data_IF_870759516535
#
_entry.id   IF_870759516535
#
_cell.length_a   1.000
_cell.length_b   1.000
_cell.length_c   1.000
_cell.angle_alpha   90.00
_cell.angle_beta   90.00
_cell.angle_gamma   90.00
#
_symmetry.space_group_name_H-M   'P 1'
#
loop_
_entity.id
_entity.type
_entity.pdbx_description
1 polymer ?
#
# COMPACT_ATOMS: atom_id res chain seq x y z
N UNK A 1 38.16 7.61 -3.38
CA UNK A 1 37.10 8.56 -3.59
C UNK A 1 35.82 8.74 -3.33
N UNK A 2 35.13 9.43 -2.69
CA UNK A 2 33.69 9.73 -2.85
C UNK A 2 32.95 10.49 -3.82
N UNK A 3 31.94 10.14 -4.11
CA UNK A 3 31.55 10.59 -5.14
C UNK A 3 30.38 11.91 -3.64
N UNK A 4 30.70 12.94 -3.93
CA UNK A 4 29.63 14.23 -3.84
C UNK A 4 28.45 14.18 -4.25
N UNK A 5 27.71 13.85 -4.08
CA UNK A 5 25.97 14.89 -4.69
C UNK A 5 25.74 15.86 -3.89
N UNK A 6 25.98 16.98 -4.75
CA UNK A 6 25.26 18.20 -3.84
C UNK A 6 24.28 18.87 -4.38
N UNK A 7 23.04 18.97 -3.84
CA UNK A 7 22.05 19.66 -3.88
C UNK A 7 22.02 20.85 -3.33
N UNK A 8 21.79 21.53 -3.82
CA UNK A 8 21.62 23.43 -3.68
C UNK A 8 21.24 23.63 -2.64
N UNK A 9 22.26 24.29 -1.63
CA UNK A 9 22.41 25.14 -1.41
C UNK A 9 21.66 25.41 0.17
N UNK A 10 21.37 24.20 1.22
CA UNK A 10 21.99 24.24 2.24
C UNK A 10 22.78 24.48 2.93
N UNK A 11 23.74 25.32 3.83
CA UNK A 11 24.65 25.17 4.35
C UNK A 11 24.22 24.97 6.25
N UNK A 12 24.26 24.15 6.45
CA UNK A 12 23.79 23.32 7.82
C UNK A 12 24.92 24.12 8.80
N UNK A 13 24.61 24.47 9.36
CA UNK A 13 25.48 25.66 10.83
C UNK A 13 25.96 24.78 11.77
N UNK A 14 27.32 24.32 11.73
CA UNK A 14 27.95 24.08 12.66
C UNK A 14 27.45 24.84 14.10
N UNK A 15 27.12 23.90 14.86
CA UNK A 15 27.03 24.13 16.03
C UNK A 15 26.40 22.93 17.26
N UNK A 16 26.71 21.66 17.11
CA UNK A 16 26.60 21.02 18.02
C UNK A 16 27.43 19.67 17.61
N UNK A 17 28.84 18.86 18.12
CA UNK A 17 29.30 18.20 17.65
C UNK A 17 28.44 16.36 17.98
N UNK A 18 27.63 16.22 17.17
CA UNK A 18 27.74 14.25 16.84
C UNK A 18 27.93 14.26 15.30
N UNK A 19 28.84 13.51 15.00
CA UNK A 19 29.14 12.78 13.92
C UNK A 19 27.55 12.12 13.17
N UNK A 20 26.78 12.01 12.71
CA UNK A 20 25.75 11.24 12.16
C UNK A 20 26.78 10.35 11.55
N UNK A 21 27.24 8.69 12.09
CA UNK A 21 27.80 7.41 11.37
C UNK A 21 26.64 6.80 11.21
N UNK A 22 26.00 6.87 10.01
CA UNK A 22 25.44 5.67 9.94
C UNK A 22 26.57 4.55 8.47
N UNK A 23 26.87 3.35 9.92
CA UNK A 23 27.33 2.20 9.23
C UNK A 23 26.17 1.01 8.52
N UNK A 24 26.75 1.16 7.54
CA UNK A 24 26.19 -0.33 6.19
C UNK A 24 26.28 -0.95 6.26
N UNK A 25 26.33 -2.07 7.20
CA UNK A 25 26.95 -3.47 7.14
C UNK A 25 26.01 -4.42 6.15
N UNK A 26 26.49 -4.87 5.30
CA UNK A 26 26.60 -5.95 4.05
C UNK A 26 26.57 -7.34 4.36
N UNK A 27 25.73 -8.51 4.69
CA UNK A 27 25.97 -9.57 5.29
C UNK A 27 25.17 -10.52 4.20
N UNK A 28 25.69 -11.55 3.12
CA UNK A 28 24.99 -12.01 2.25
C UNK A 28 24.16 -11.39 1.40
N UNK A 29 22.50 -11.06 1.78
CA UNK A 29 21.14 -10.67 0.92
C UNK A 29 20.80 -9.57 1.86
N UNK A 30 21.50 -9.31 3.02
CA UNK A 30 20.84 -8.52 4.18
C UNK A 30 21.53 -7.64 4.35
N UNK A 31 21.11 -6.50 4.20
CA UNK A 31 21.85 -4.92 4.48
C UNK A 31 21.42 -4.30 6.14
N UNK A 32 22.41 -4.17 6.73
CA UNK A 32 22.05 -4.13 8.00
C UNK A 32 22.21 -2.62 8.40
N UNK A 33 21.71 -1.60 8.46
CA UNK A 33 22.03 -0.02 8.59
C UNK A 33 22.16 0.52 10.30
N UNK A 34 23.07 0.08 10.87
CA UNK A 34 22.90 0.66 12.30
C UNK A 34 23.24 1.94 12.09
N UNK A 35 22.16 2.76 13.03
CA UNK A 35 22.00 4.40 13.37
C UNK A 35 22.14 4.32 14.81
N UNK A 36 22.52 5.86 14.95
CA UNK A 36 23.23 6.40 16.18
C UNK A 36 21.63 5.79 17.28
N UNK A 37 22.39 5.32 18.39
CA UNK A 37 21.69 4.91 19.69
C UNK A 37 20.68 6.70 20.07
N UNK A 38 19.42 6.54 20.30
CA UNK A 38 18.90 7.94 20.69
C UNK A 38 18.31 7.00 22.16
N UNK A 39 18.40 7.63 22.93
CA UNK A 39 17.99 7.17 24.13
C UNK A 39 16.63 7.51 24.78
N UNK A 40 16.21 8.77 23.99
CA UNK A 40 15.02 9.19 23.97
C UNK A 40 13.97 8.66 23.96
N UNK A 41 12.51 9.02 24.77
CA UNK A 41 11.38 8.41 24.38
C UNK A 41 10.71 8.77 23.38
N UNK A 42 9.67 8.06 22.73
CA UNK A 42 9.17 8.20 21.49
C UNK A 42 7.79 9.17 22.15
N UNK A 43 7.31 9.75 20.53
CA UNK A 43 6.15 10.09 21.20
C UNK A 43 5.20 9.53 22.07
N UNK A 44 4.87 7.82 21.90
CA UNK A 44 3.95 7.41 21.93
C UNK A 44 4.03 7.10 23.42
N UNK A 45 5.51 7.45 24.42
CA UNK A 45 5.68 6.99 25.67
C UNK A 45 5.19 8.74 26.46
N UNK A 46 4.87 9.54 25.97
CA UNK A 46 4.63 10.74 26.09
C UNK A 46 2.52 11.21 26.54
N UNK A 47 2.21 11.51 27.24
CA UNK A 47 1.31 12.56 27.30
C UNK A 47 1.08 14.03 27.20
N UNK A 48 1.36 13.99 25.61
CA UNK A 48 1.10 15.70 24.99
C UNK A 48 0.40 16.46 24.64
N UNK A 49 0.17 17.85 24.53
CA UNK A 49 -0.89 18.07 23.59
C UNK A 49 -0.71 17.95 22.22
N UNK A 50 -1.80 17.06 21.89
CA UNK A 50 -1.48 16.64 20.90
C UNK A 50 -1.79 17.59 19.38
N UNK A 51 -2.74 19.08 19.94
CA UNK A 51 -2.67 19.83 18.87
C UNK A 51 -1.04 20.55 18.36
N UNK A 52 -0.57 21.54 19.26
CA UNK A 52 0.28 21.63 19.38
C UNK A 52 1.90 20.80 18.36
N UNK A 53 1.70 19.71 18.95
CA UNK A 53 2.68 18.65 17.96
C UNK A 53 1.63 18.01 16.69
N UNK A 54 0.95 18.46 16.63
CA UNK A 54 0.27 18.37 15.18
C UNK A 54 0.38 19.04 14.18
N UNK A 55 0.95 20.43 14.67
CA UNK A 55 0.85 21.74 13.76
C UNK A 55 2.42 21.63 13.61
N UNK A 56 3.06 21.09 14.43
CA UNK A 56 4.93 20.96 14.41
C UNK A 56 4.96 19.73 13.43
N UNK A 57 4.22 18.94 13.20
CA UNK A 57 4.44 17.99 12.60
C UNK A 57 3.74 17.80 11.05
N UNK A 58 2.92 19.06 10.71
CA UNK A 58 2.50 19.24 9.69
C UNK A 58 3.44 20.11 9.25
N UNK A 59 4.30 21.23 9.82
CA UNK A 59 5.43 22.02 9.29
C UNK A 59 6.39 21.23 8.88
N UNK A 60 6.89 19.99 9.35
CA UNK A 60 7.59 19.00 9.12
C UNK A 60 7.50 18.51 7.79
N UNK A 61 5.83 18.25 7.87
CA UNK A 61 5.56 17.43 6.24
C UNK A 61 5.34 18.34 5.34
N UNK A 62 5.44 19.64 5.50
CA UNK A 62 5.54 20.73 4.25
C UNK A 62 6.87 20.78 3.99
N UNK A 63 7.69 21.40 5.11
CA UNK A 63 9.83 20.86 4.62
C UNK A 63 9.99 19.61 3.72
N UNK A 64 9.23 18.72 4.31
CA UNK A 64 9.20 16.86 3.11
C UNK A 64 9.20 17.71 1.88
N UNK A 65 7.85 18.10 1.81
CA UNK A 65 7.09 17.61 0.77
C UNK A 65 7.84 19.08 -0.06
N UNK A 66 9.05 19.93 0.03
CA UNK A 66 9.67 20.65 -0.36
C UNK A 66 11.21 20.15 -1.12
N UNK A 67 11.47 18.54 -0.87
CA UNK A 67 11.98 17.91 -1.44
C UNK A 67 11.13 16.90 -2.43
N UNK A 68 11.75 17.28 -4.35
CA UNK A 68 11.20 16.92 -5.13
C UNK A 68 12.15 15.43 -5.36
N UNK A 69 11.30 14.72 -5.75
CA UNK A 69 11.93 13.63 -6.57
C UNK A 69 11.89 13.53 -8.04
N UNK A 70 12.76 12.56 -8.55
CA UNK A 70 12.63 12.13 -10.03
C UNK A 70 11.03 11.85 -10.68
N UNK A 71 11.48 10.84 -11.42
CA UNK A 71 9.86 10.73 -12.50
C UNK A 71 9.47 8.98 -12.07
N UNK A 72 9.76 8.67 -10.51
CA UNK A 72 9.37 7.20 -10.76
C UNK A 72 9.25 7.79 -9.21
N UNK A 73 7.53 7.09 -8.90
CA UNK A 73 7.02 7.57 -7.87
C UNK A 73 7.05 6.18 -6.92
N UNK A 74 7.63 5.79 -5.69
CA UNK A 74 7.46 4.64 -4.93
C UNK A 74 8.53 4.88 -3.65
N UNK A 75 8.85 3.96 -2.99
CA UNK A 75 10.12 3.76 -1.79
C UNK A 75 10.79 4.07 -1.88
N UNK A 76 12.23 4.44 -1.26
CA UNK A 76 13.05 5.12 -1.80
C UNK A 76 14.02 3.56 -2.11
N UNK A 77 13.79 2.54 -1.72
CA UNK A 77 14.54 1.10 -2.04
C UNK A 77 14.39 0.99 -3.44
N UNK A 78 13.14 1.44 -4.17
CA UNK A 78 12.54 1.04 -5.24
C UNK A 78 11.90 -0.54 -5.06
N UNK A 79 11.54 -0.71 -3.77
CA UNK A 79 10.79 -1.69 -3.60
C UNK A 79 9.36 -1.82 -4.03
N UNK A 80 8.54 -2.85 -3.49
CA UNK A 80 7.35 -3.05 -3.80
C UNK A 80 6.83 -2.06 -2.74
N UNK A 81 5.82 -1.49 -2.99
CA UNK A 81 5.02 -0.82 -1.94
C UNK A 81 4.21 -0.95 -0.57
N UNK A 82 4.86 -1.08 0.35
CA UNK A 82 3.37 -1.52 1.49
C UNK A 82 3.65 -0.47 2.62
N UNK A 83 2.44 -0.48 3.34
CA UNK A 83 2.33 0.18 4.45
C UNK A 83 0.62 0.60 4.08
N UNK A 84 0.03 1.53 4.88
CA UNK A 84 -1.18 1.55 5.47
C UNK A 84 -2.19 1.88 3.93
N UNK A 85 -1.77 2.25 2.62
CA UNK A 85 -2.23 2.20 1.46
C UNK A 85 -2.45 1.24 0.65
N UNK A 86 -1.27 0.51 1.02
CA UNK A 86 -1.71 -0.93 -0.39
C UNK A 86 -1.80 -1.95 0.09
N UNK A 87 -2.74 -2.34 1.41
CA UNK A 87 -3.53 -3.04 1.96
C UNK A 87 -1.93 -3.98 2.10
N UNK A 88 -2.85 -5.32 3.08
CA UNK A 88 -2.09 -6.30 3.77
C UNK A 88 -0.52 -7.01 3.22
N UNK A 89 -0.97 -7.22 2.21
CA UNK A 89 0.21 -7.40 1.35
C UNK A 89 0.84 -6.54 0.02
N UNK A 90 0.71 -5.16 0.11
CA UNK A 90 1.61 -4.38 -0.40
C UNK A 90 0.85 -4.49 -1.98
N UNK A 91 1.55 -3.74 -2.74
CA UNK A 91 1.05 -3.98 -3.82
C UNK A 91 1.32 -5.33 -4.66
N UNK A 92 2.44 -6.04 -4.10
CA UNK A 92 2.83 -7.05 -5.25
C UNK A 92 3.71 -6.86 -6.25
N UNK A 93 3.76 -5.66 -6.52
CA UNK A 93 4.70 -5.42 -8.40
C UNK A 93 5.43 -4.51 -7.76
N UNK A 94 6.21 -4.22 -8.46
CA UNK A 94 7.18 -2.69 -8.25
C UNK A 94 6.65 -1.79 -9.36
N UNK A 95 6.59 -0.66 -9.06
CA UNK A 95 6.86 0.40 -10.39
C UNK A 95 7.58 1.31 -10.45
N UNK A 96 7.88 1.40 -12.04
CA UNK A 96 8.74 2.13 -12.71
C UNK A 96 8.75 3.47 -13.38
N UNK A 97 7.07 3.83 -13.16
CA UNK A 97 6.69 5.45 -13.67
C UNK A 97 5.43 5.69 -12.82
N UNK A 98 5.28 6.84 -13.20
CA UNK A 98 4.03 7.13 -12.57
C UNK A 98 2.62 6.20 -13.09
N UNK A 99 2.83 6.06 -14.18
CA UNK A 99 1.22 5.30 -15.09
C UNK A 99 1.68 4.03 -14.65
N UNK A 100 2.67 3.34 -14.37
CA UNK A 100 2.36 1.90 -13.25
C UNK A 100 1.59 1.73 -12.13
N UNK A 101 1.64 3.01 -11.35
CA UNK A 101 1.03 3.41 -9.85
C UNK A 101 -0.64 3.83 -10.71
N UNK A 102 -0.18 4.25 -11.68
CA UNK A 102 -1.42 5.06 -11.91
C UNK A 102 -2.88 3.46 -12.58
N UNK A 103 -1.91 3.10 -13.11
CA UNK A 103 -3.18 1.63 -13.53
C UNK A 103 -3.26 0.32 -12.56
N UNK A 104 -2.15 0.37 -11.25
CA UNK A 104 -2.66 -0.13 -10.19
C UNK A 104 -3.76 0.19 -9.37
N UNK A 105 -3.50 1.45 -9.32
CA UNK A 105 -4.90 2.26 -8.97
C UNK A 105 -5.86 2.13 -9.38
N UNK A 106 -6.05 2.09 -10.73
CA UNK A 106 -6.99 2.49 -11.67
C UNK A 106 -7.73 0.99 -11.71
N UNK A 107 -7.18 0.03 -11.99
CA UNK A 107 -7.66 -1.48 -11.71
C UNK A 107 -8.41 -1.74 -10.61
N UNK A 108 -7.97 -1.46 -9.44
CA UNK A 108 -8.86 -0.98 -8.38
C UNK A 108 -10.34 -0.08 -8.53
N UNK A 109 -10.64 0.49 -8.69
CA UNK A 109 -11.05 2.10 -8.48
C UNK A 109 -11.74 1.72 -9.98
N UNK A 110 -11.94 0.42 -10.71
CA UNK A 110 -12.89 0.44 -12.17
C UNK A 110 -13.90 -0.15 -11.37
N UNK A 111 -14.20 -0.75 -10.51
CA UNK A 111 -15.33 -1.20 -9.76
C UNK A 111 -16.22 -0.69 -9.35
N UNK A 112 -15.85 1.05 -9.56
CA UNK A 112 -16.61 2.17 -8.60
C UNK A 112 -17.00 2.91 -9.98
N UNK A 113 -16.47 2.61 -11.30
CA UNK A 113 -16.31 3.87 -12.84
C UNK A 113 -15.62 5.15 -12.03
N UNK A 114 -14.77 4.91 -11.52
CA UNK A 114 -13.85 5.63 -10.70
C UNK A 114 -12.21 6.02 -11.65
N UNK A 115 -11.36 7.21 -11.96
CA UNK A 115 -9.87 7.04 -11.76
C UNK A 115 -9.67 8.17 -11.10
N UNK A 116 -8.10 8.10 -11.07
CA UNK A 116 -7.73 9.07 -10.53
C UNK A 116 -6.15 9.22 -11.40
N UNK A 117 -6.14 10.62 -11.86
CA UNK A 117 -4.96 10.59 -13.19
C UNK A 117 -3.41 11.46 -12.01
N UNK A 118 -2.28 10.49 -11.79
CA UNK A 118 -1.05 10.98 -10.91
C UNK A 118 -0.51 11.89 -11.18
N UNK A 119 -0.14 11.50 -12.84
CA UNK A 119 0.41 12.72 -13.72
C UNK A 119 0.56 13.81 -13.79
N UNK A 120 -0.31 14.54 -13.19
CA UNK A 120 -0.40 16.47 -12.83
C UNK A 120 0.31 16.78 -11.75
N UNK A 121 0.69 15.58 -10.75
CA UNK A 121 1.06 16.45 -8.96
C UNK A 121 2.21 15.46 -9.25
N UNK A 122 3.76 16.68 -8.80
CA UNK A 122 4.27 16.67 -8.50
C UNK A 122 4.92 15.50 -7.50
N UNK A 123 6.20 14.91 -7.33
CA UNK A 123 6.72 13.39 -6.67
C UNK A 123 7.81 14.55 -6.18
N UNK A 124 6.89 14.59 -3.95
CA UNK A 124 7.56 14.57 -3.32
C UNK A 124 8.00 13.93 -2.35
N UNK A 125 8.82 14.09 -1.30
CA UNK A 125 9.40 13.39 -0.44
C UNK A 125 7.99 13.64 0.63
N UNK A 126 7.62 11.93 0.80
CA UNK A 126 6.65 11.88 2.04
C UNK A 126 7.45 10.37 3.22
N UNK A 127 6.54 10.70 4.20
CA UNK A 127 7.22 9.75 5.35
C UNK A 127 6.23 8.76 5.21
N UNK A 128 5.11 8.93 4.91
CA UNK A 128 3.88 7.74 5.03
C UNK A 128 3.41 6.75 6.36
N UNK A 129 4.70 6.96 7.33
CA UNK A 129 4.65 6.23 8.74
C UNK A 129 4.56 7.06 9.71
N UNK A 130 3.93 8.44 9.83
CA UNK A 130 3.89 9.77 10.82
C UNK A 130 3.01 8.54 12.19
N UNK A 131 3.67 7.42 12.49
CA UNK A 131 3.05 7.28 13.88
C UNK A 131 4.12 7.68 15.09
N UNK A 132 3.41 7.48 16.52
CA UNK A 132 4.12 8.26 17.65
C UNK A 132 5.29 7.39 18.13
N UNK A 133 5.20 6.09 17.54
CA UNK A 133 6.33 5.01 17.97
C UNK A 133 7.85 5.24 17.05
N UNK A 134 7.10 6.15 16.01
CA UNK A 134 8.70 6.38 14.57
C UNK A 134 8.75 7.87 14.96
N UNK A 135 8.53 8.51 16.11
CA UNK A 135 8.89 10.24 16.25
C UNK A 135 9.50 10.34 17.85
N UNK A 136 10.62 10.62 17.64
CA UNK A 136 11.05 11.47 18.98
C UNK A 136 11.11 12.62 19.23
N UNK A 137 10.71 12.98 20.71
CA UNK A 137 10.91 14.22 21.09
C UNK A 137 11.86 14.51 21.81
N UNK A 138 12.97 15.52 21.67
CA UNK A 138 14.38 16.05 22.08
C UNK A 138 14.42 16.62 23.30
N UNK A 139 14.85 16.83 24.46
CA UNK A 139 15.58 17.66 25.49
C UNK A 139 14.95 19.13 24.98
N UNK A 140 15.62 19.39 24.08
CA UNK A 140 15.74 20.77 23.51
C UNK A 140 14.40 20.59 22.60
N UNK A 141 13.07 20.15 22.73
CA UNK A 141 11.60 20.21 21.95
C UNK A 141 12.51 19.90 20.51
N UNK A 142 13.82 19.35 20.00
CA UNK A 142 13.84 19.18 18.77
C UNK A 142 12.73 18.04 18.01
N UNK A 143 12.46 17.52 16.97
CA UNK A 143 11.45 16.16 16.61
C UNK A 143 12.35 15.24 15.87
N UNK A 144 12.63 14.22 15.90
CA UNK A 144 13.41 12.71 14.97
C UNK A 144 12.01 12.00 14.28
N UNK A 145 12.46 12.00 13.14
CA UNK A 145 11.37 11.02 12.82
C UNK A 145 12.63 9.62 11.71
N UNK A 146 11.54 8.80 12.32
CA UNK A 146 12.60 7.12 12.37
C UNK A 146 11.46 6.48 11.53
N UNK A 147 12.25 5.12 11.37
CA UNK A 147 11.47 4.42 10.47
C UNK A 147 11.22 4.83 8.72
N UNK A 148 11.89 5.38 7.96
CA UNK A 148 11.86 5.66 7.23
C UNK A 148 11.30 4.51 5.77
N UNK A 149 11.09 3.19 6.07
CA UNK A 149 10.68 2.16 5.25
C UNK A 149 9.76 2.40 4.40
N UNK A 150 8.49 3.16 4.68
CA UNK A 150 7.63 4.03 3.97
C UNK A 150 7.64 4.95 3.42
N UNK A 151 8.86 5.22 3.71
CA UNK A 151 9.13 6.95 2.86
C UNK A 151 9.23 6.68 1.71
N UNK A 152 9.10 7.75 0.71
CA UNK A 152 9.70 7.65 -1.03
C UNK A 152 8.85 8.99 -1.62
N UNK A 153 9.11 8.83 -3.02
CA UNK A 153 8.43 10.31 -3.96
C UNK A 153 7.03 9.87 -4.14
N UNK A 154 6.24 10.86 -4.02
CA UNK A 154 4.52 10.49 -4.12
C UNK A 154 4.01 11.84 -4.22
N UNK A 155 2.85 12.23 -5.14
CA UNK A 155 2.12 13.16 -4.59
C UNK A 155 1.87 13.76 -3.36
N UNK A 156 2.28 15.01 -2.72
CA UNK A 156 1.79 15.06 -1.40
C UNK A 156 0.70 14.54 -0.76
N UNK A 157 -0.28 14.68 -1.33
CA UNK A 157 -1.64 14.22 -0.90
C UNK A 157 -1.73 12.73 -0.22
N UNK A 158 -0.78 12.19 -1.16
CA UNK A 158 -0.44 10.28 -0.17
C UNK A 158 0.03 10.78 1.53
N UNK A 159 0.74 11.93 1.82
CA UNK A 159 0.79 11.71 3.39
C UNK A 159 -0.22 11.97 4.06
N UNK A 160 -1.35 13.16 3.74
CA UNK A 160 -2.76 13.14 4.19
C UNK A 160 -3.29 11.96 3.89
N UNK A 161 -3.83 11.04 2.63
CA UNK A 161 -4.45 10.14 3.12
C UNK A 161 -3.99 8.44 3.76
N UNK A 162 -2.45 8.41 3.82
CA UNK A 162 -2.04 7.49 5.11
C UNK A 162 -2.61 8.20 6.16
N UNK A 163 -2.25 9.49 6.75
CA UNK A 163 -2.49 9.59 7.95
C UNK A 163 -3.89 9.46 8.33
N UNK A 164 -4.64 9.51 7.96
CA UNK A 164 -6.49 9.03 7.98
C UNK A 164 -6.45 8.01 7.81
N UNK A 165 -5.34 7.09 8.04
CA UNK A 165 -5.46 5.56 8.00
C UNK A 165 -4.32 4.92 8.91
N UNK A 166 -3.39 5.81 9.83
CA UNK A 166 -2.35 5.39 10.37
C UNK A 166 -3.26 4.17 11.73
N UNK A 167 -1.93 2.94 12.07
CA UNK A 167 -3.02 2.14 13.65
C UNK A 167 -2.53 3.16 14.83
N UNK A 168 -2.79 3.61 14.97
CA UNK A 168 -2.33 4.56 16.56
C UNK A 168 -3.78 5.45 16.96
N UNK A 169 -3.62 6.01 18.04
CA UNK A 169 -4.31 6.68 18.74
C UNK A 169 -5.34 7.61 17.62
N UNK A 170 -6.77 7.77 17.84
CA UNK A 170 -7.64 8.01 16.49
C UNK A 170 -7.21 9.76 16.72
N UNK A 171 -7.47 10.11 18.33
CA UNK A 171 -7.33 11.45 18.66
C UNK A 171 -6.08 12.21 17.62
N UNK A 172 -4.75 11.38 17.75
CA UNK A 172 -3.38 11.73 17.64
C UNK A 172 -3.50 12.26 15.65
N UNK A 173 -4.35 11.13 15.50
CA UNK A 173 -4.70 10.35 13.72
C UNK A 173 -5.41 11.66 13.29
N UNK A 174 -6.35 12.08 13.55
CA UNK A 174 -7.53 13.09 13.07
C UNK A 174 -6.65 14.00 13.69
N UNK A 175 -6.44 14.86 14.72
CA UNK A 175 -5.61 16.21 14.74
C UNK A 175 -4.23 16.44 13.89
N UNK A 176 -3.46 15.53 13.48
CA UNK A 176 -2.42 15.30 12.74
C UNK A 176 -2.74 15.48 11.18
N UNK A 177 -3.77 15.13 10.63
CA UNK A 177 -4.77 14.81 9.52
C UNK A 177 -5.35 15.94 9.24
N UNK A 178 -6.12 17.07 10.68
CA UNK A 178 -6.40 18.04 10.53
C UNK A 178 -5.23 18.99 10.03
N UNK A 179 -4.38 18.94 10.89
CA UNK A 179 -3.15 20.06 10.44
C UNK A 179 -2.65 20.10 9.70
N UNK A 180 -2.24 18.77 8.69
CA UNK A 180 -1.43 18.59 7.62
C UNK A 180 -2.61 19.18 6.72
N UNK A 181 -3.82 18.86 6.85
CA UNK A 181 -4.89 19.50 5.61
C UNK A 181 -4.81 21.30 5.56
N UNK A 182 -4.76 21.38 6.51
CA UNK A 182 -4.91 23.04 7.02
C UNK A 182 -3.63 23.30 6.14
N UNK A 183 -2.05 22.70 6.90
CA UNK A 183 -0.77 23.32 6.20
C UNK A 183 -0.39 23.17 4.75
N UNK A 184 -0.82 22.41 4.30
CA UNK A 184 -0.67 21.69 3.06
C UNK A 184 -1.92 22.54 2.15
N UNK A 185 -2.82 22.92 2.68
CA UNK A 185 -3.38 24.38 1.43
C UNK A 185 -4.13 23.04 0.50
N UNK A 186 -4.28 21.65 0.50
CA UNK A 186 -4.86 20.78 -0.70
C UNK A 186 -5.94 21.36 -1.30
N UNK A 187 -5.71 21.67 -2.73
CA UNK A 187 -6.43 22.12 -3.96
C UNK A 187 -7.96 20.88 -3.79
N UNK A 188 -8.60 21.13 -4.22
CA UNK A 188 -9.80 20.67 -4.58
C UNK A 188 -9.71 19.40 -5.35
N UNK A 189 -8.91 19.13 -6.18
CA UNK A 189 -8.64 18.08 -7.07
C UNK A 189 -7.66 16.77 -6.14
N UNK A 190 -6.63 17.75 -5.43
CA UNK A 190 -6.02 17.20 -4.80
C UNK A 190 -6.60 16.25 -2.98
N UNK A 191 -7.79 16.79 -2.67
CA UNK A 191 -8.86 16.72 -1.44
C UNK A 191 -9.90 15.48 -2.26
N UNK A 192 -10.29 15.39 -3.79
CA UNK A 192 -10.75 14.22 -4.37
C UNK A 192 -9.79 12.92 -4.44
N UNK A 193 -8.56 13.52 -4.84
CA UNK A 193 -7.44 12.41 -5.24
C UNK A 193 -7.14 11.83 -4.11
N UNK A 194 -6.97 12.35 -2.54
CA UNK A 194 -7.57 11.57 -1.12
C UNK A 194 -8.71 10.75 -1.30
N UNK A 195 -9.65 10.96 -1.66
CA UNK A 195 -10.61 9.79 -1.34
C UNK A 195 -10.64 8.24 -2.30
N UNK A 196 -10.04 9.09 -3.89
CA UNK A 196 -10.04 8.34 -4.99
C UNK A 196 -9.07 6.91 -4.29
N UNK A 197 -7.74 7.58 -3.67
CA UNK A 197 -7.08 6.75 -2.87
C UNK A 197 -7.33 5.52 -1.97
N UNK A 198 -8.08 6.30 -0.75
CA UNK A 198 -8.73 5.60 0.05
C UNK A 198 -9.38 4.69 -0.51
N UNK A 199 -10.02 4.48 -1.90
CA UNK A 199 -11.63 4.00 -2.12
C UNK A 199 -10.39 2.74 -2.85
N UNK A 200 -9.30 3.13 -3.49
CA UNK A 200 -9.04 2.00 -3.77
C UNK A 200 -7.79 1.05 -2.60
N UNK A 201 -7.34 2.07 -1.52
CA UNK A 201 -7.34 0.82 -0.62
C UNK A 201 -8.47 -0.12 0.22
N UNK A 202 -9.57 0.61 0.12
CA UNK A 202 -10.91 -0.11 0.44
C UNK A 202 -10.72 -1.36 -0.52
N UNK A 203 -11.08 -1.35 -1.44
CA UNK A 203 -10.62 -2.54 -2.65
C UNK A 203 -9.84 -3.39 -2.79
N UNK A 204 -8.67 -3.13 -2.72
CA UNK A 204 -7.41 -3.89 -1.88
C UNK A 204 -7.53 -4.71 -0.94
N UNK A 205 -8.60 -4.29 0.21
CA UNK A 205 -8.53 -4.75 1.11
C UNK A 205 -9.61 -5.91 1.14
N UNK A 206 -10.86 -5.34 0.54
CA UNK A 206 -11.74 -6.20 0.02
C UNK A 206 -11.82 -7.33 -0.39
N UNK A 207 -10.77 -7.43 -1.33
CA UNK A 207 -10.00 -8.35 -2.73
C UNK A 207 -9.65 -9.44 -1.25
N UNK A 208 -8.73 -8.97 -1.03
CA UNK A 208 -7.96 -10.00 0.31
C UNK A 208 -9.12 -10.45 1.25
N UNK A 209 -10.08 -9.61 1.77
CA UNK A 209 -11.34 -10.55 2.80
C UNK A 209 -11.86 -11.48 1.44
N UNK A 210 -12.36 -11.11 0.28
CA UNK A 210 -13.19 -12.08 -0.29
C UNK A 210 -12.35 -13.28 -0.85
N UNK A 211 -10.70 -13.17 -1.29
CA UNK A 211 -10.01 -13.77 -1.28
C UNK A 211 -9.69 -15.34 -0.05
N UNK A 212 -9.83 -14.46 0.70
CA UNK A 212 -9.68 -15.50 2.50
C UNK A 212 -10.85 -16.17 2.55
N UNK A 213 -12.35 -15.72 2.30
CA UNK A 213 -13.25 -16.58 2.36
C UNK A 213 -13.76 -17.20 1.49
N UNK A 214 -13.23 -17.13 0.76
CA UNK A 214 -13.68 -18.23 -0.66
C UNK A 214 -12.43 -19.35 -0.39
N UNK A 215 -11.00 -18.81 0.25
CA UNK A 215 -10.00 -19.86 0.51
C UNK A 215 -10.56 -20.62 1.21
N UNK A 216 -10.83 -20.04 2.54
CA UNK A 216 -11.65 -20.75 3.88
C UNK A 216 -13.04 -21.76 2.92
N UNK A 217 -14.04 -21.30 2.63
CA UNK A 217 -14.68 -22.21 1.92
C UNK A 217 -14.51 -23.16 0.91
N UNK A 218 -13.50 -23.46 0.09
CA UNK A 218 -13.36 -24.07 -0.77
C UNK A 218 -11.96 -25.00 -0.10
N UNK A 219 -11.96 -24.58 1.10
CA UNK A 219 -11.00 -25.84 2.02
C UNK A 219 -11.93 -26.69 3.02
N UNK A 220 -13.26 -25.68 3.56
CA UNK A 220 -14.04 -26.17 4.46
C UNK A 220 -15.18 -27.31 3.77
N UNK A 221 -14.69 -27.34 2.20
CA UNK A 221 -15.60 -28.27 0.91
C UNK A 221 -14.81 -29.16 0.27
N UNK A 222 -13.78 -29.57 0.85
CA UNK A 222 -12.28 -30.25 0.90
C UNK A 222 -12.11 -30.01 -1.32
N UNK A 223 -12.08 -29.36 -1.50
CA UNK A 223 -12.07 -29.30 -3.22
C UNK A 223 -10.61 -28.74 -3.39
N UNK A 224 -9.94 -27.86 -2.37
CA UNK A 224 -8.55 -27.87 -2.52
C UNK A 224 -7.88 -28.43 -1.02
N UNK A 225 -6.84 -28.91 -1.19
CA UNK A 225 -5.63 -28.61 -0.09
C UNK A 225 -4.92 -27.10 0.02
N UNK A 226 -5.26 -26.78 1.55
CA UNK A 226 -4.38 -25.35 1.77
C UNK A 226 -3.44 -24.71 1.22
N UNK A 227 -2.31 -25.99 0.87
CA UNK A 227 -1.26 -25.31 -0.15
C UNK A 227 -1.40 -24.61 -1.64
N UNK A 228 -2.51 -25.00 -1.85
CA UNK A 228 -2.74 -24.56 -3.55
C UNK A 228 -3.80 -23.33 -3.51
N UNK A 229 -4.35 -22.70 -2.34
CA UNK A 229 -5.63 -21.94 -2.40
C UNK A 229 -5.61 -20.55 -2.83
N UNK A 230 -3.84 -19.92 -2.64
CA UNK A 230 -3.71 -18.75 -2.82
C UNK A 230 -3.75 -18.95 -4.61
N UNK A 231 -2.99 -19.35 -5.05
CA UNK A 231 -3.07 -19.82 -6.61
C UNK A 231 -4.17 -19.60 -7.44
N UNK A 232 -5.43 -20.85 -6.92
CA UNK A 232 -6.57 -20.69 -7.53
C UNK A 232 -7.73 -19.71 -7.53
N UNK A 233 -7.65 -18.88 -6.41
CA UNK A 233 -8.72 -18.32 -6.17
C UNK A 233 -7.93 -16.88 -7.09
N UNK A 234 -7.13 -16.37 -6.92
CA UNK A 234 -6.36 -15.28 -7.65
C UNK A 234 -6.97 -16.10 -9.29
N UNK A 235 -6.66 -17.15 -10.11
CA UNK A 235 -7.08 -17.43 -11.48
C UNK A 235 -8.76 -17.78 -11.54
N UNK A 236 -9.61 -18.18 -10.52
CA UNK A 236 -10.84 -17.73 -10.78
C UNK A 236 -11.61 -16.80 -10.26
N UNK A 237 -10.81 -15.38 -9.88
CA UNK A 237 -11.15 -14.05 -10.13
C UNK A 237 -10.89 -13.31 -11.70
N UNK A 238 -9.49 -13.80 -11.95
CA UNK A 238 -9.13 -13.30 -13.16
C UNK A 238 -10.08 -13.83 -14.23
N UNK A 239 -10.53 -15.15 -14.15
CA UNK A 239 -11.50 -15.82 -14.86
C UNK A 239 -13.23 -15.44 -14.82
N UNK A 240 -13.22 -14.45 -13.66
CA UNK A 240 -14.84 -13.97 -13.61
C UNK A 240 -16.05 -14.91 -12.80
N UNK A 241 -15.56 -15.90 -12.23
CA UNK A 241 -16.27 -17.08 -11.60
C UNK A 241 -17.05 -15.85 -10.56
N UNK A 242 -18.08 -16.48 -10.57
CA UNK A 242 -19.79 -15.68 -9.50
C UNK A 242 -19.88 -16.75 -8.40
N UNK A 243 -19.31 -16.56 -6.96
CA UNK A 243 -20.16 -17.59 -6.35
C UNK A 243 -21.34 -17.23 -6.04
N UNK A 244 -22.78 -17.86 -6.33
CA UNK A 244 -23.90 -17.69 -6.13
C UNK A 244 -24.80 -18.88 -5.37
N UNK A 245 -25.53 -18.80 -4.44
CA UNK A 245 -26.08 -19.80 -3.74
C UNK A 245 -25.54 -20.99 -3.52
N UNK A 246 -24.32 -20.89 -2.99
CA UNK A 246 -23.70 -22.24 -2.46
C UNK A 246 -23.10 -23.07 -3.53
N UNK A 247 -22.86 -22.31 -4.94
CA UNK A 247 -22.18 -22.89 -6.56
C UNK A 247 -21.59 -21.51 -7.08
N UNK A 248 -20.49 -21.95 -7.59
CA UNK A 248 -19.40 -21.50 -8.44
C UNK A 248 -20.44 -21.42 -10.16
N UNK A 249 -20.33 -20.12 -10.42
CA UNK A 249 -21.04 -20.15 -11.73
C UNK A 249 -20.34 -18.97 -12.22
N UNK A 250 -19.99 -19.61 -13.33
CA UNK A 250 -19.16 -19.34 -15.04
C UNK A 250 -20.02 -18.14 -15.94
N UNK A 251 -19.18 -16.85 -16.08
CA UNK A 251 -19.60 -16.29 -16.86
C UNK A 251 -19.72 -17.13 -18.25
N UNK A 252 -20.64 -16.88 -19.10
CA UNK A 252 -20.68 -17.53 -19.93
C UNK A 252 -19.83 -17.68 -21.37
N UNK A 253 -19.41 -16.02 -21.61
CA UNK A 253 -18.74 -15.96 -22.40
C UNK A 253 -17.42 -16.15 -22.67
N UNK A 254 -16.59 -17.04 -21.85
CA UNK A 254 -15.09 -17.74 -21.92
C UNK A 254 -15.18 -18.98 -21.79
N UNK A 255 -14.59 -19.26 -22.97
CA UNK A 255 -14.39 -21.08 -22.82
C UNK A 255 -12.56 -21.41 -22.30
N UNK A 256 -12.59 -22.64 -21.95
CA UNK A 256 -11.15 -22.83 -21.13
C UNK A 256 -10.98 -23.76 -22.31
N UNK A 257 -9.46 -23.98 -22.56
CA UNK A 257 -8.36 -24.49 -24.00
C UNK A 257 -8.62 -25.99 -22.76
N UNK A 258 -7.96 -26.82 -23.69
CA UNK A 258 -7.83 -28.08 -23.34
C UNK A 258 -6.98 -28.20 -22.39
N UNK A 259 -5.84 -27.55 -22.70
CA UNK A 259 -4.52 -27.40 -21.19
C UNK A 259 -4.88 -26.86 -20.11
N UNK A 260 -5.68 -25.77 -19.97
CA UNK A 260 -6.25 -25.10 -18.74
C UNK A 260 -7.07 -26.39 -18.56
N UNK A 261 -8.08 -27.16 -19.05
CA UNK A 261 -8.82 -28.28 -18.20
C UNK A 261 -7.80 -29.53 -17.55
N UNK A 262 -6.64 -29.71 -18.25
CA UNK A 262 -5.75 -30.81 -17.62
C UNK A 262 -4.61 -30.10 -16.55
N UNK A 263 -4.64 -28.81 -16.21
CA UNK A 263 -4.11 -27.92 -15.34
C UNK A 263 -5.26 -28.22 -14.07
N UNK A 264 -6.51 -28.29 -14.06
CA UNK A 264 -7.05 -27.89 -13.02
C UNK A 264 -7.32 -29.26 -12.74
N UNK A 265 -7.49 -30.70 -13.54
CA UNK A 265 -7.55 -32.53 -12.71
C UNK A 265 -6.03 -32.55 -11.87
N UNK A 266 -4.70 -31.64 -12.46
CA UNK A 266 -3.85 -32.27 -11.92
C UNK A 266 -4.08 -31.27 -10.58
N UNK A 267 -4.63 -30.71 -10.50
CA UNK A 267 -4.92 -29.43 -9.17
C UNK A 267 -5.74 -30.35 -8.30
N UNK A 268 -6.43 -31.42 -8.69
CA UNK A 268 -7.45 -32.20 -7.74
C UNK A 268 -8.70 -31.63 -7.58
N UNK A 269 -9.70 -31.01 -8.34
CA UNK A 269 -10.75 -30.87 -8.75
C UNK A 269 -11.39 -31.98 -10.02
N UNK A 270 -12.18 -32.48 -8.72
CA UNK A 270 -12.83 -33.56 -9.43
C UNK A 270 -14.29 -33.56 -10.06
N UNK A 271 -14.97 -32.53 -9.27
CA UNK A 271 -16.24 -32.45 -10.06
C UNK A 271 -16.76 -30.82 -10.22
N UNK A 272 -16.38 -29.91 -11.49
CA UNK A 272 -16.95 -28.90 -12.18
C UNK A 272 -17.90 -29.36 -12.92
N UNK A 273 -18.36 -30.19 -13.71
CA UNK A 273 -19.22 -30.31 -14.47
C UNK A 273 -20.23 -31.24 -14.50
N UNK A 274 -21.53 -31.05 -14.84
CA UNK A 274 -22.79 -32.01 -14.55
C UNK A 274 -22.43 -32.46 -16.50
N UNK A 275 -22.07 -34.29 -16.47
CA UNK A 275 -22.20 -34.63 -17.59
C UNK A 275 -23.33 -34.30 -18.66
N UNK A 276 -22.09 -33.47 -19.75
CA UNK A 276 -22.98 -33.67 -21.27
C UNK A 276 -23.05 -34.78 -21.86
N UNK A 277 -24.79 -35.03 -21.37
CA UNK A 277 -24.92 -36.03 -22.34
C UNK A 277 -26.50 -35.85 -22.48
N UNK A 278 -26.88 -34.92 -23.32
CA UNK A 278 -28.84 -34.85 -24.09
C UNK A 278 -29.22 -36.26 -23.68
N UNK A 279 -30.15 -36.72 -22.45
CA UNK A 279 -30.88 -37.94 -23.14
C UNK A 279 -31.93 -37.45 -24.42
N UNK A 280 -31.75 -37.73 -25.43
CA UNK A 280 -33.02 -37.80 -26.45
C UNK A 280 -34.48 -38.17 -25.79
N UNK A 281 -35.49 -37.59 -25.13
CA UNK A 281 -36.80 -38.40 -25.50
C UNK A 281 -37.30 -38.77 -26.68
N UNK A 282 -37.13 -40.09 -27.30
CA UNK A 282 -37.86 -40.33 -28.15
C UNK A 282 -39.77 -39.65 -28.37
N UNK A 283 -39.87 -39.18 -29.34
CA UNK A 283 -41.60 -39.15 -29.25
C UNK A 283 -42.45 -40.14 -29.83
N UNK A 284 -43.17 -40.27 -28.58
CA UNK A 284 -44.07 -41.77 -29.14
C UNK A 284 -44.68 -41.46 -30.27
N UNK A 285 -45.45 -42.70 -30.94
CA UNK A 285 -46.45 -42.91 -31.34
C UNK A 285 -47.38 -43.47 -30.89
#
# INVERSE_FOLDING_TARGET
MPINISINGLSVSRRSTASFKTDLILHGRKAICLWNIFLEKTLEEFNLNIGDMSERLANIVSELATVGGGDIPGQVDGGMLQGYLWGDNGTRETFRSVDDMNRWLNKRLQLNNKEIGLRLYPLVLCHLDLCRRNIKLMEDNSIFLLDWGHAGFFPRFFEAATISRINDNSAYGNSLHKAIMKEATLTEGEQECVKLLLRARAASLRYILALNALATKLYDVGLVKLQYVPTIVLHLIEKKWCYVGGNLKKNPSFGFSRNEQDHYRRLGFRRLYPSSKPRYCRPGA
#
